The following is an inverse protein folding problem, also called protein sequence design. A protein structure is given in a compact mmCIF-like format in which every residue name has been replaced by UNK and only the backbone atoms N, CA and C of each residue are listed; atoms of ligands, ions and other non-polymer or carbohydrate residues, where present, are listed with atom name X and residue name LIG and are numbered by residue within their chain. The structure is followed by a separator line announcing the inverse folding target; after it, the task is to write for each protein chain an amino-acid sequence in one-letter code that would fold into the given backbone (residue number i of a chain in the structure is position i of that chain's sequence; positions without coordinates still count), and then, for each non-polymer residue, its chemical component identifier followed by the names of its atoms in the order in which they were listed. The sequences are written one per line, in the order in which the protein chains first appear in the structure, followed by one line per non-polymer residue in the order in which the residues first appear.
data_IF_145607751417
#
_entry.id   IF_145607751417
#
_cell.length_a   1.000
_cell.length_b   1.000
_cell.length_c   1.000
_cell.angle_alpha   90.00
_cell.angle_beta   90.00
_cell.angle_gamma   90.00
#
_symmetry.space_group_name_H-M   'P 1'
#
loop_
_entity.id
_entity.type
_entity.pdbx_description
1 polymer ?
#
# COMPACT_ATOMS: atom_id res chain seq x y z
N UNK A 1 -15.78 -4.34 -2.04
CA UNK A 1 -14.14 -3.20 -1.53
C UNK A 1 -13.25 -4.87 -0.83
N UNK A 2 -12.23 -5.13 -1.62
CA UNK A 2 -11.35 -6.17 -1.15
C UNK A 2 -9.68 -5.48 -1.27
N UNK A 3 -8.78 -5.67 -0.27
CA UNK A 3 -7.50 -5.66 0.21
C UNK A 3 -6.96 -6.83 -0.71
N UNK A 4 -6.05 -6.72 -1.32
CA UNK A 4 -5.19 -7.21 -2.29
C UNK A 4 -3.93 -7.03 -1.49
N UNK A 5 -2.91 -7.89 -1.61
CA UNK A 5 -1.37 -8.02 -0.83
C UNK A 5 -0.95 -8.41 -1.82
N UNK A 6 -0.11 -7.45 -2.53
CA UNK A 6 0.99 -7.93 -4.06
C UNK A 6 2.35 -7.17 -3.68
N UNK A 7 2.85 -6.76 -4.82
CA UNK A 7 4.39 -6.72 -4.81
C UNK A 7 4.55 -5.68 -5.58
N UNK A 8 5.74 -4.93 -5.93
CA UNK A 8 6.88 -3.87 -6.65
C UNK A 8 5.97 -4.25 -7.75
N UNK A 9 6.25 -4.99 -8.92
CA UNK A 9 6.20 -5.64 -9.84
C UNK A 9 4.64 -5.69 -10.62
N UNK A 10 3.49 -5.14 -9.49
CA UNK A 10 2.22 -5.15 -9.72
C UNK A 10 1.21 -3.99 -10.79
N UNK A 11 1.37 -4.51 -11.99
CA UNK A 11 1.06 -3.24 -13.15
C UNK A 11 0.27 -1.82 -12.46
N UNK A 12 -0.89 -3.22 -11.71
CA UNK A 12 -1.96 -1.92 -11.33
C UNK A 12 -1.76 -0.68 -10.25
N UNK A 13 -0.68 -1.63 -9.19
CA UNK A 13 0.00 -0.97 -8.27
C UNK A 13 0.83 0.17 -9.26
N UNK A 14 1.92 0.35 -9.74
CA UNK A 14 2.66 0.60 -10.60
C UNK A 14 1.73 2.08 -11.55
N UNK A 15 0.58 1.78 -12.01
CA UNK A 15 -0.24 3.07 -13.35
C UNK A 15 -0.75 3.43 -11.88
N UNK A 16 -1.41 3.11 -11.37
CA UNK A 16 -2.17 4.04 -9.74
C UNK A 16 -1.62 4.76 -9.31
N UNK A 17 -0.14 4.31 -8.85
CA UNK A 17 0.98 5.12 -7.99
C UNK A 17 1.13 6.01 -8.60
N UNK A 18 1.92 5.99 -10.27
CA UNK A 18 2.09 6.92 -11.36
C UNK A 18 0.80 7.96 -11.73
N UNK A 19 -0.25 8.07 -11.54
CA UNK A 19 -1.28 8.63 -11.77
C UNK A 19 -1.75 9.88 -10.52
N UNK A 20 -1.10 9.68 -9.54
CA UNK A 20 -0.54 10.45 -8.43
C UNK A 20 0.22 11.31 -8.41
N UNK A 21 1.32 10.90 -9.32
CA UNK A 21 2.85 11.46 -9.61
C UNK A 21 3.80 10.77 -8.30
N UNK A 22 3.34 9.87 -8.08
CA UNK A 22 4.32 9.31 -7.21
C UNK A 22 5.68 8.06 -7.68
N UNK A 23 6.59 8.71 -7.48
CA UNK A 23 8.02 7.86 -7.38
C UNK A 23 7.74 6.55 -6.66
N UNK A 24 8.75 5.31 -7.36
CA UNK A 24 8.48 4.04 -7.16
C UNK A 24 9.48 3.75 -6.39
N UNK A 25 9.73 3.41 -5.00
CA UNK A 25 11.09 3.46 -4.36
C UNK A 25 10.87 2.45 -4.03
N UNK A 26 11.40 1.46 -4.27
CA UNK A 26 11.33 -0.42 -4.45
C UNK A 26 10.53 -0.94 -3.41
N UNK A 27 9.10 -0.80 -3.01
CA UNK A 27 8.39 -0.92 -2.13
C UNK A 27 8.65 -2.33 -1.87
N UNK A 28 8.85 -3.32 -0.28
CA UNK A 28 8.34 -4.70 0.01
C UNK A 28 7.13 -5.52 0.20
N UNK A 29 6.35 -3.98 0.16
CA UNK A 29 4.98 -4.53 0.66
C UNK A 29 3.83 -3.63 -0.05
N UNK A 30 3.34 -4.04 -0.77
CA UNK A 30 1.60 -3.44 -1.66
C UNK A 30 0.28 -4.23 -1.39
N UNK A 31 -0.48 -2.87 -1.07
CA UNK A 31 -1.87 -3.34 -0.95
C UNK A 31 -2.35 -2.56 -1.86
N UNK A 32 -3.15 -3.27 -2.52
CA UNK A 32 -4.33 -2.74 -3.43
C UNK A 32 -5.76 -2.90 -3.00
N UNK A 33 -6.46 -1.65 -3.30
CA UNK A 33 -7.24 -1.97 -2.62
C UNK A 33 -8.32 -1.31 -3.58
N UNK A 34 -9.05 -3.03 -4.25
CA UNK A 34 -10.13 -3.10 -5.45
C UNK A 34 -11.16 -2.60 -5.29
N UNK A 35 -12.00 -2.09 -6.30
CA UNK A 35 -13.89 -1.99 -6.21
C UNK A 35 -14.20 -2.59 -7.31
N UNK A 36 -14.38 -3.90 -7.28
CA UNK A 36 -15.02 -4.97 -8.41
C UNK A 36 -13.42 -5.08 -9.13
N UNK A 37 -13.60 -4.18 -10.43
CA UNK A 37 -12.59 -4.80 -11.10
C UNK A 37 -11.48 -3.40 -11.36
N UNK A 38 -12.14 -2.37 -10.14
CA UNK A 38 -11.11 -0.89 -10.44
C UNK A 38 -10.26 -0.86 -8.80
N UNK A 39 -8.92 -0.76 -9.44
CA UNK A 39 -7.86 0.11 -8.54
C UNK A 39 -8.53 1.00 -8.08
N UNK A 40 -8.70 1.23 -6.47
CA UNK A 40 -9.14 2.99 -6.22
C UNK A 40 -8.15 3.54 -5.26
N UNK A 41 -7.82 2.55 -4.47
CA UNK A 41 -6.62 2.99 -3.40
C UNK A 41 -5.22 1.93 -3.13
N UNK A 42 -4.08 2.37 -3.50
CA UNK A 42 -2.77 1.48 -3.01
C UNK A 42 -2.22 2.48 -1.64
N UNK A 43 -1.57 1.15 -0.76
CA UNK A 43 -0.11 1.23 0.34
C UNK A 43 0.43 0.61 0.01
N UNK A 44 1.74 1.07 0.57
CA UNK A 44 2.63 0.46 0.37
C UNK A 44 4.22 0.93 0.98
N UNK A 45 4.77 -0.44 2.30
CA UNK A 45 5.76 0.14 2.79
C UNK A 45 6.91 -0.67 2.18
N UNK A 46 8.06 0.07 2.76
CA UNK A 46 9.62 -0.72 3.01
C UNK A 46 9.95 -0.73 4.36
N UNK A 47 11.11 -1.78 4.71
CA UNK A 47 11.31 -1.66 6.14
C UNK A 47 12.93 -0.67 6.55
N UNK A 48 12.76 0.57 6.85
CA UNK A 48 13.66 1.07 7.08
C UNK A 48 14.53 0.94 8.41
N UNK A 49 14.36 0.12 9.19
CA UNK A 49 14.97 -0.24 10.39
C UNK A 49 14.90 -1.23 11.10
N UNK A 50 15.38 -2.23 11.71
CA UNK A 50 15.27 -3.16 12.61
C UNK A 50 13.65 -2.74 13.93
N UNK A 51 13.32 -1.79 13.96
CA UNK A 51 12.18 -1.46 14.52
C UNK A 51 10.74 -0.89 13.79
N UNK A 52 11.51 -0.22 12.56
CA UNK A 52 10.40 0.81 12.05
C UNK A 52 10.09 0.28 10.55
N UNK A 53 8.91 0.68 9.61
CA UNK A 53 8.87 0.95 8.15
C UNK A 53 8.35 2.26 8.05
N UNK A 54 8.94 2.75 6.56
CA UNK A 54 8.50 3.70 6.05
C UNK A 54 7.09 3.34 5.11
N UNK A 55 6.25 4.20 5.01
CA UNK A 55 4.83 4.20 4.34
C UNK A 55 5.41 4.87 3.29
N UNK A 56 5.70 4.46 1.87
CA UNK A 56 6.33 4.87 0.45
C UNK A 56 4.91 5.65 -0.28
N UNK A 57 3.82 5.10 0.20
CA UNK A 57 2.48 5.24 -0.24
C UNK A 57 1.22 4.86 0.01
N UNK A 58 0.54 6.20 -0.35
CA UNK A 58 -0.83 5.69 0.57
C UNK A 58 -1.80 6.55 -0.36
N UNK A 59 -2.24 6.46 -0.99
CA UNK A 59 -3.18 7.03 -2.36
C UNK A 59 -4.54 6.19 -1.79
N UNK A 60 -5.41 7.14 -1.97
CA UNK A 60 -7.22 6.44 -2.25
C UNK A 60 -7.64 7.41 -3.30
N UNK A 61 -8.60 7.21 -4.08
CA UNK A 61 -9.05 7.81 -5.47
C UNK A 61 -11.06 8.56 -4.74
N UNK A 62 -11.03 7.39 -3.71
CA UNK A 62 -12.84 7.79 -3.47
C UNK A 62 -12.31 9.12 -2.39
N UNK A 63 -12.84 10.26 -2.97
CA UNK A 63 -13.26 11.51 -1.40
C UNK A 63 -14.02 10.92 -0.66
N UNK A 64 -15.42 10.14 -0.85
CA UNK A 64 -16.18 9.72 0.13
C UNK A 64 -15.62 8.51 0.85
N UNK A 65 -15.52 8.39 2.03
CA UNK A 65 -14.48 7.70 2.98
C UNK A 65 -12.94 7.49 2.88
N UNK A 66 -12.45 8.61 2.02
CA UNK A 66 -10.91 8.45 2.28
C UNK A 66 -10.23 7.96 3.67
N UNK A 67 -10.86 9.03 4.38
CA UNK A 67 -9.95 8.70 5.84
C UNK A 67 -10.42 6.94 6.32
N UNK A 68 -11.54 6.76 6.14
CA UNK A 68 -11.65 5.42 7.25
C UNK A 68 -10.97 4.29 6.12
N UNK A 69 -11.05 4.49 4.37
CA UNK A 69 -10.00 3.48 3.66
C UNK A 69 -8.40 3.75 4.01
N UNK A 70 -8.26 5.14 4.10
CA UNK A 70 -6.71 5.15 4.08
C UNK A 70 -6.25 4.22 5.49
N UNK A 71 -7.33 4.47 6.75
CA UNK A 71 -7.20 4.02 7.82
C UNK A 71 -6.80 2.10 7.93
N UNK A 72 -8.38 1.71 7.17
CA UNK A 72 -8.01 0.01 7.05
C UNK A 72 -6.86 -0.52 6.20
N UNK A 73 -6.18 0.24 5.08
CA UNK A 73 -4.80 0.13 4.91
C UNK A 73 -3.72 0.31 5.70
N UNK A 74 -3.79 1.24 6.34
CA UNK A 74 -2.78 1.80 7.36
C UNK A 74 -2.31 0.47 8.16
N UNK A 75 -3.79 0.29 9.04
CA UNK A 75 -3.90 -1.09 9.87
C UNK A 75 -3.43 -2.45 9.08
N UNK A 76 -3.49 -2.35 7.78
CA UNK A 76 -2.99 -3.82 7.22
C UNK A 76 -1.74 -4.00 7.14
N UNK A 77 -1.31 -2.26 6.75
CA UNK A 77 0.47 -2.59 6.78
C UNK A 77 1.26 -2.80 7.75
N UNK A 78 0.69 -1.79 8.62
CA UNK A 78 1.34 -2.20 10.21
C UNK A 78 0.85 -3.98 10.59
N UNK A 79 -0.07 -4.73 10.36
CA UNK A 79 0.05 -6.21 10.63
C UNK A 79 0.88 -6.70 10.01
N UNK A 80 0.67 -6.40 8.98
CA UNK A 80 2.09 -7.45 7.62
C UNK A 80 3.17 -6.75 8.39
N UNK A 81 3.69 -5.87 8.86
CA UNK A 81 5.21 -5.29 9.51
C UNK A 81 5.38 -5.57 10.57
N UNK A 82 4.20 -6.13 11.37
CA UNK A 82 4.32 -7.21 12.43
C UNK A 82 4.78 -8.35 12.23
N UNK A 83 3.84 -8.96 11.68
CA UNK A 83 3.97 -10.69 11.00
C UNK A 83 5.35 -10.45 10.65
N UNK A 84 6.00 -9.81 9.75
CA UNK A 84 6.84 -9.70 9.27
C UNK A 84 8.79 -9.41 10.35
N UNK A 85 8.35 -9.18 11.40
CA UNK A 85 8.71 -8.48 12.96
C UNK A 85 10.12 -7.36 11.86
N UNK A 86 9.58 -6.55 10.87
CA UNK A 86 10.28 -5.25 10.77
C UNK A 86 11.52 -6.00 9.80
N UNK A 87 11.28 -7.00 8.29
CA UNK A 87 12.75 -8.02 8.39
C UNK A 87 12.46 -7.58 6.85
N UNK A 88 13.49 -7.40 6.19
CA UNK A 88 13.45 -7.06 4.52
C UNK A 88 13.43 -8.83 4.11
N UNK A 89 12.18 -9.05 3.39
CA UNK A 89 12.18 -10.78 3.22
C UNK A 89 13.09 -11.38 2.10
#
# INVERSE_FOLDING_TARGET
MEIIVTDEVDERFIDFCKSFGCVLDEPQVVLLLVNYTSTVGCASFKVYDADSIEINSLFVDSLKNREELSYKLIKQLEKIAIDLEFRAS
#
